data_IF_116907028960
#
_entry.id   IF_116907028960
#
_cell.length_a   1.000
_cell.length_b   1.000
_cell.length_c   1.000
_cell.angle_alpha   90.00
_cell.angle_beta   90.00
_cell.angle_gamma   90.00
#
_symmetry.space_group_name_H-M   'P 1'
#
loop_
_entity.id
_entity.type
_entity.pdbx_description
1 polymer ?
#
# COMPACT_ATOMS: atom_id res chain seq x y z
N UNK A 1 10.48 -0.07 -11.33
CA UNK A 1 9.64 0.43 -10.07
C UNK A 1 9.48 -0.83 -9.03
N UNK A 2 8.14 -2.36 -9.65
CA UNK A 2 8.29 -3.42 -8.80
C UNK A 2 9.67 -4.02 -7.92
N UNK A 3 10.31 -4.03 -9.53
CA UNK A 3 11.46 -4.76 -8.72
C UNK A 3 12.23 -3.84 -7.82
N UNK A 4 12.30 -2.18 -7.66
CA UNK A 4 12.69 -1.51 -6.85
C UNK A 4 11.85 -1.47 -5.34
N UNK A 5 10.95 -2.32 -5.07
CA UNK A 5 9.88 -2.21 -4.37
C UNK A 5 10.24 -3.52 -3.50
N UNK A 6 10.48 -4.84 -4.35
CA UNK A 6 10.59 -6.04 -3.93
C UNK A 6 12.29 -6.06 -3.21
N UNK A 7 13.23 -4.81 -3.45
CA UNK A 7 14.70 -4.88 -2.43
C UNK A 7 14.20 -4.36 -1.34
N UNK A 8 13.50 -3.19 -1.40
CA UNK A 8 13.13 -2.74 0.01
C UNK A 8 12.11 -3.47 0.83
N UNK A 9 11.62 -4.49 0.24
CA UNK A 9 10.63 -5.60 1.07
C UNK A 9 11.25 -6.81 1.40
N UNK A 10 12.73 -6.46 1.07
CA UNK A 10 13.53 -7.88 1.90
C UNK A 10 14.67 -6.87 3.08
N UNK A 11 14.24 -6.05 3.19
CA UNK A 11 14.94 -4.99 4.63
C UNK A 11 14.11 -5.42 5.68
N UNK A 12 14.88 -5.40 6.63
CA UNK A 12 13.74 -5.65 8.21
C UNK A 12 12.82 -4.75 8.45
N UNK A 13 11.86 -5.57 9.16
CA UNK A 13 10.52 -5.49 9.32
C UNK A 13 10.58 -3.95 10.22
N UNK A 14 11.51 -3.88 10.99
CA UNK A 14 11.49 -2.69 12.00
C UNK A 14 12.30 -1.30 11.12
N UNK A 15 12.44 -1.50 9.83
CA UNK A 15 13.29 -0.42 9.15
C UNK A 15 12.17 0.23 9.38
N UNK A 16 12.52 1.89 9.25
CA UNK A 16 12.00 3.08 9.23
C UNK A 16 12.07 3.62 7.75
N UNK A 17 10.42 3.55 7.34
CA UNK A 17 10.42 4.52 5.90
C UNK A 17 10.14 6.08 6.16
N UNK A 18 11.40 6.58 5.71
CA UNK A 18 11.78 7.92 5.85
C UNK A 18 11.35 8.56 3.98
N UNK A 19 9.72 8.58 3.81
CA UNK A 19 9.68 9.22 2.29
C UNK A 19 9.27 10.53 2.22
N UNK A 20 9.86 11.13 1.52
CA UNK A 20 9.88 12.55 1.03
C UNK A 20 8.73 13.19 1.27
N UNK A 21 7.26 12.78 1.59
CA UNK A 21 6.23 13.41 1.29
C UNK A 21 4.97 12.59 2.09
N UNK A 22 4.44 13.49 2.39
CA UNK A 22 3.21 13.40 2.98
C UNK A 22 1.39 13.20 2.56
N UNK A 23 1.82 11.84 1.73
CA UNK A 23 0.91 11.33 0.67
C UNK A 23 0.18 10.56 1.68
N UNK A 24 0.34 9.84 2.64
CA UNK A 24 0.03 8.74 3.62
C UNK A 24 -1.75 8.37 3.17
N UNK A 25 -2.29 9.75 3.51
CA UNK A 25 -3.95 9.95 3.60
C UNK A 25 -4.50 9.32 2.42
N UNK A 26 -3.95 10.38 1.32
CA UNK A 26 -4.65 10.08 -0.02
C UNK A 26 -3.86 8.64 -0.23
N UNK A 27 -2.69 8.05 -0.16
CA UNK A 27 -2.69 6.49 -0.72
C UNK A 27 -3.54 5.39 0.27
N UNK A 28 -3.84 6.02 1.71
CA UNK A 28 -5.29 5.02 1.98
C UNK A 28 -6.29 5.01 1.42
N UNK A 29 -6.37 6.45 1.14
CA UNK A 29 -7.77 6.38 0.92
C UNK A 29 -8.35 5.37 -0.28
N UNK A 30 -6.78 5.73 -1.24
CA UNK A 30 -6.89 4.83 -2.72
C UNK A 30 -6.65 3.35 -1.96
N UNK A 31 -5.54 3.20 -1.70
CA UNK A 31 -5.76 1.17 -0.77
C UNK A 31 -7.18 0.58 -0.31
N UNK A 32 -7.89 1.70 0.42
CA UNK A 32 -9.25 1.64 1.33
C UNK A 32 -10.30 1.53 0.21
N UNK A 33 -10.23 2.09 -1.12
CA UNK A 33 -11.51 1.83 -2.27
C UNK A 33 -11.17 0.61 -2.61
N UNK A 34 -9.96 0.40 -3.03
CA UNK A 34 -9.71 -0.90 -3.72
C UNK A 34 -9.82 -2.07 -2.47
N UNK A 35 -9.85 -2.42 -1.61
CA UNK A 35 -9.50 -2.95 -0.70
C UNK A 35 -10.74 -2.50 0.92
N UNK A 36 -11.96 -2.44 0.78
CA UNK A 36 -12.81 -1.58 1.91
C UNK A 36 -12.43 -2.56 2.92
N UNK A 37 -12.99 -4.15 3.21
CA UNK A 37 -12.67 -5.17 3.56
C UNK A 37 -11.74 -5.42 4.73
N UNK A 38 -10.75 -4.84 4.24
CA UNK A 38 -9.40 -5.10 5.08
C UNK A 38 -9.42 -4.36 6.31
N UNK A 39 -9.50 -5.10 7.13
CA UNK A 39 -9.28 -4.04 8.62
C UNK A 39 -7.69 -3.00 8.69
N UNK A 40 -6.54 -3.89 8.46
CA UNK A 40 -5.00 -2.95 9.03
C UNK A 40 -5.40 -1.65 8.11
N UNK A 41 -5.68 -2.20 6.88
CA UNK A 41 -6.08 -0.54 6.29
C UNK A 41 -7.48 0.36 6.37
N UNK A 42 -8.21 -0.14 7.04
CA UNK A 42 -9.15 0.59 7.61
C UNK A 42 -8.95 1.26 8.98
N UNK A 43 -8.40 0.48 9.79
CA UNK A 43 -7.55 0.98 10.96
C UNK A 43 -6.44 2.02 10.76
N UNK A 44 -5.81 1.68 9.73
CA UNK A 44 -5.02 2.95 9.87
C UNK A 44 -4.97 3.61 8.93
N UNK A 45 -6.07 4.25 7.92
CA UNK A 45 -6.85 4.79 7.21
C UNK A 45 -7.39 5.72 8.52
N UNK A 46 -8.24 5.19 9.14
CA UNK A 46 -8.87 6.25 10.27
C UNK A 46 -7.79 6.58 11.74
N UNK A 47 -6.59 6.11 11.80
CA UNK A 47 -5.12 6.86 12.40
C UNK A 47 -5.06 7.78 11.74
N UNK A 48 -4.91 7.67 10.52
CA UNK A 48 -3.82 8.73 9.68
C UNK A 48 -4.63 9.65 9.64
N UNK A 49 -6.32 9.47 9.28
CA UNK A 49 -7.12 10.75 9.17
C UNK A 49 -6.94 11.78 10.16
N UNK A 50 -7.20 10.98 11.40
CA UNK A 50 -7.12 11.40 13.18
C UNK A 50 -5.58 12.46 13.08
N UNK A 51 -4.36 11.95 12.54
CA UNK A 51 -3.38 12.49 12.56
C UNK A 51 -3.11 13.73 12.05
N UNK A 52 -3.57 13.40 10.75
CA UNK A 52 -3.98 14.94 9.75
C UNK A 52 -4.98 16.06 10.03
N UNK A 53 -5.92 15.25 11.09
CA UNK A 53 -6.57 16.59 11.01
C UNK A 53 -6.33 17.34 12.29
N UNK A 54 -4.76 17.09 12.81
CA UNK A 54 -4.43 17.50 13.85
C UNK A 54 -2.99 17.76 13.25
N UNK A 55 -2.98 17.96 11.91
CA UNK A 55 -1.57 18.66 11.31
C UNK A 55 -0.33 17.78 11.68
N UNK A 56 -0.46 16.85 12.21
CA UNK A 56 0.93 16.04 12.61
C UNK A 56 1.48 15.05 11.32
N UNK A 57 2.66 14.73 11.11
CA UNK A 57 3.06 13.88 10.08
C UNK A 57 2.65 12.43 10.95
N UNK A 58 2.70 11.96 9.64
CA UNK A 58 2.61 10.46 9.25
C UNK A 58 3.39 9.74 9.36
N UNK A 59 4.87 10.17 9.23
CA UNK A 59 6.03 9.98 8.54
C UNK A 59 7.15 9.94 9.57
N UNK A 60 7.82 8.81 9.89
CA UNK A 60 8.62 7.88 9.52
C UNK A 60 7.51 6.55 9.90
N UNK A 61 7.39 5.67 9.11
CA UNK A 61 6.67 4.27 9.35
C UNK A 61 7.90 3.58 9.27
N UNK A 62 7.43 2.12 9.92
CA UNK A 62 8.22 0.58 9.67
C UNK A 62 7.40 -0.29 8.42
N UNK A 63 8.91 -0.39 8.01
CA UNK A 63 8.58 -1.74 6.97
C UNK A 63 7.42 -3.05 7.09
N UNK A 64 6.83 -3.01 8.32
CA UNK A 64 6.30 -3.93 9.20
C UNK A 64 4.73 -3.29 8.69
N UNK A 65 4.26 -2.46 9.39
CA UNK A 65 3.46 -2.09 9.00
C UNK A 65 2.70 -1.54 7.53
N UNK A 66 3.81 -0.92 6.56
CA UNK A 66 3.60 -0.76 5.51
C UNK A 66 2.90 -1.88 4.51
N UNK A 67 4.28 -3.25 4.69
CA UNK A 67 3.28 -4.56 4.38
C UNK A 67 2.22 -4.78 4.08
N UNK A 68 1.58 -4.19 5.76
CA UNK A 68 -0.09 -4.42 5.51
C UNK A 68 -0.89 -3.95 5.28
N UNK A 69 -0.37 -2.41 4.87
CA UNK A 69 -1.66 -1.17 4.29
C UNK A 69 -1.29 -0.66 2.66
N UNK A 70 -0.24 -1.53 2.27
CA UNK A 70 0.38 -0.94 1.06
C UNK A 70 0.04 -1.92 0.05
N UNK A 71 -1.00 -1.77 -1.17
CA UNK A 71 -1.05 -2.44 -1.91
C UNK A 71 -0.27 -2.88 -3.09
N UNK A 72 0.69 -2.01 -3.07
CA UNK A 72 1.83 -2.07 -3.72
C UNK A 72 2.69 -2.64 -3.13
N UNK A 73 3.27 -3.07 -2.16
CA UNK A 73 3.82 -4.20 -1.63
C UNK A 73 3.03 -5.17 -1.49
N UNK A 74 1.50 -5.56 -1.49
CA UNK A 74 0.84 -6.91 -1.51
C UNK A 74 0.74 -7.57 -2.94
N UNK A 75 1.48 -7.28 -3.88
CA UNK A 75 1.00 -7.46 -5.31
C UNK A 75 0.86 -9.05 -5.55
N UNK A 76 1.42 -9.67 -4.90
CA UNK A 76 1.28 -11.37 -4.80
C UNK A 76 -0.02 -11.79 -3.93
N UNK A 77 -0.58 -10.86 -3.37
CA UNK A 77 -2.15 -10.76 -2.80
C UNK A 77 -2.92 -11.70 -3.85
N UNK A 78 -3.62 -12.86 -3.27
CA UNK A 78 -4.38 -13.61 -3.48
C UNK A 78 -5.96 -12.73 -3.63
N UNK A 79 -6.23 -11.97 -2.98
CA UNK A 79 -7.37 -11.82 -2.72
C UNK A 79 -7.44 -10.08 -3.40
N UNK A 80 -6.33 -9.79 -3.28
CA UNK A 80 -6.51 -8.34 -4.15
C UNK A 80 -6.36 -8.63 -5.73
N UNK A 81 -5.43 -9.47 -5.80
CA UNK A 81 -5.52 -10.10 -7.69
C UNK A 81 -7.24 -10.68 -7.88
N UNK A 82 -7.14 -11.21 -7.16
CA UNK A 82 -9.10 -11.30 -7.48
C UNK A 82 -9.97 -10.31 -7.40
N UNK A 83 -10.02 -9.04 -6.54
CA UNK A 83 -10.75 -8.00 -6.99
C UNK A 83 -10.27 -7.13 -7.77
N UNK A 84 -8.56 -7.33 -8.50
CA UNK A 84 -8.36 -6.65 -10.24
C UNK A 84 -8.86 -7.63 -11.12
N UNK A 85 -9.28 -8.81 -11.06
CA UNK A 85 -9.36 -9.60 -11.96
C UNK A 85 -8.62 -10.43 -12.45
N UNK A 86 -7.67 -10.61 -11.94
CA UNK A 86 -6.42 -10.88 -12.45
C UNK A 86 -5.93 -12.53 -11.96
N UNK A 87 -6.15 -13.19 -12.89
CA UNK A 87 -5.78 -14.86 -13.07
C UNK A 87 -4.22 -14.90 -12.19
N UNK A 88 -4.28 -15.72 -10.81
CA UNK A 88 -2.88 -16.43 -10.22
C UNK A 88 -2.08 -17.19 -11.02
N UNK A 89 -1.10 -16.30 -11.34
CA UNK A 89 0.24 -17.35 -12.45
C UNK A 89 1.72 -17.00 -11.88
N UNK A 90 3.01 -16.95 -12.87
CA UNK A 90 4.60 -16.18 -12.49
C UNK A 90 3.97 -14.94 -12.85
N UNK A 91 3.24 -14.34 -13.62
CA UNK A 91 3.36 -13.33 -13.86
C UNK A 91 2.28 -11.99 -12.93
N UNK A 92 1.60 -12.84 -12.29
CA UNK A 92 0.80 -12.29 -11.87
C UNK A 92 0.66 -10.78 -10.57
N UNK A 93 1.87 -11.38 -9.86
CA UNK A 93 2.63 -9.72 -8.99
C UNK A 93 2.47 -8.76 -10.33
N UNK A 94 3.50 -8.83 -10.59
CA UNK A 94 3.87 -7.52 -12.10
C UNK A 94 2.75 -6.98 -12.54
N UNK A 95 1.58 -7.93 -12.98
CA UNK A 95 0.65 -7.79 -13.66
C UNK A 95 -0.77 -7.16 -12.68
N UNK A 96 -0.40 -6.96 -11.19
CA UNK A 96 -1.25 -6.76 -10.06
C UNK A 96 -0.49 -5.23 -9.95
N UNK A 97 0.56 -5.16 -10.15
CA UNK A 97 1.41 -3.82 -9.81
C UNK A 97 1.49 -3.05 -10.66
N UNK A 98 1.25 -2.94 -12.09
CA UNK A 98 0.74 -2.59 -13.10
C UNK A 98 -0.42 -1.97 -13.11
N UNK A 99 -1.66 -2.50 -12.93
CA UNK A 99 -2.89 -2.38 -12.86
C UNK A 99 -3.24 -1.39 -11.72
N UNK A 100 -2.65 -1.12 -10.13
CA UNK A 100 -2.70 -0.33 -9.42
C UNK A 100 -1.88 0.66 -9.87
N UNK A 101 -1.24 1.20 -10.56
CA UNK A 101 -0.46 1.97 -11.01
C UNK A 101 -1.27 2.77 -11.58
N UNK A 102 -1.58 2.26 -12.49
CA UNK A 102 -3.00 2.96 -13.47
C UNK A 102 -4.21 3.52 -12.83
N UNK A 103 -4.95 2.71 -12.04
CA UNK A 103 -5.85 3.26 -11.17
C UNK A 103 -5.29 4.20 -10.32
N UNK A 104 -4.60 4.19 -9.85
CA UNK A 104 -3.89 5.75 -8.49
C UNK A 104 -3.04 6.50 -9.77
N UNK A 105 -3.32 6.40 -11.01
CA UNK A 105 -2.67 7.92 -11.90
C UNK A 105 -4.26 8.48 -12.22
N UNK A 106 -5.38 7.63 -12.38
CA UNK A 106 -6.55 8.42 -12.23
C UNK A 106 -7.88 8.21 -10.94
N UNK A 107 -7.42 8.36 -9.87
CA UNK A 107 -7.67 8.53 -8.57
C UNK A 107 -7.93 10.01 -8.01
#
# INVERSE_FOLDING_TARGET
>A
MFSSLQKLMALPDNTLICCAHEYTLANLTFAHHIMPKNPDITDYLNKVTEMRHHLQPTVPITLKNEKNINLFLKSDDIDLQRILGITSNTYAPIKTFTKLRELKDNF
#
